data_IF_649383573334
#
_entry.id   IF_649383573334
#
_cell.length_a   1.000
_cell.length_b   1.000
_cell.length_c   1.000
_cell.angle_alpha   90.00
_cell.angle_beta   90.00
_cell.angle_gamma   90.00
#
_symmetry.space_group_name_H-M   'P 1'
#
loop_
_entity.id
_entity.type
_entity.pdbx_description
1 polymer ?
#
# COMPACT_ATOMS: atom_id res chain seq x y z
N UNK A 1 -56.18 11.82 -12.82
CA UNK A 1 -55.80 10.18 -13.10
C UNK A 1 -54.39 9.77 -12.93
N UNK A 2 -54.50 9.40 -11.23
CA UNK A 2 -52.99 9.29 -10.76
C UNK A 2 -52.86 7.51 -11.30
N UNK A 3 -52.03 7.47 -12.63
CA UNK A 3 -51.52 6.04 -12.85
C UNK A 3 -50.64 5.95 -11.97
N UNK A 4 -50.87 4.81 -11.61
CA UNK A 4 -49.49 4.40 -9.91
C UNK A 4 -48.42 3.63 -10.73
N UNK A 5 -48.49 3.44 -11.81
CA UNK A 5 -47.04 2.64 -12.17
C UNK A 5 -46.50 3.90 -13.06
N UNK A 6 -46.94 4.99 -13.09
CA UNK A 6 -45.71 6.16 -13.71
C UNK A 6 -45.00 6.67 -12.47
N UNK A 7 -45.37 6.87 -11.05
CA UNK A 7 -45.00 7.04 -10.07
C UNK A 7 -43.58 6.18 -9.82
N UNK A 8 -44.01 4.68 -9.74
CA UNK A 8 -43.11 3.74 -9.64
C UNK A 8 -41.79 4.24 -10.29
N UNK A 9 -42.31 3.81 -11.87
CA UNK A 9 -41.16 4.10 -12.75
C UNK A 9 -40.41 5.37 -12.56
N UNK A 10 -40.79 6.82 -12.33
CA UNK A 10 -40.12 8.14 -12.68
C UNK A 10 -39.10 7.32 -10.86
N UNK A 11 -39.55 6.91 -9.99
CA UNK A 11 -38.81 6.90 -8.78
C UNK A 11 -37.98 5.89 -9.03
N UNK A 12 -37.65 4.79 -9.80
CA UNK A 12 -36.79 3.99 -9.60
C UNK A 12 -35.68 4.68 -10.28
N UNK A 13 -35.96 5.13 -11.46
CA UNK A 13 -35.14 6.10 -12.51
C UNK A 13 -34.14 7.41 -11.42
N UNK A 14 -35.37 7.87 -10.57
CA UNK A 14 -34.32 9.08 -10.03
C UNK A 14 -33.67 8.40 -9.13
N UNK A 15 -34.02 7.27 -8.85
CA UNK A 15 -33.26 6.56 -7.75
C UNK A 15 -32.00 5.89 -8.32
N UNK A 16 -31.87 5.59 -9.54
CA UNK A 16 -30.94 4.67 -10.10
C UNK A 16 -29.61 6.29 -9.91
N UNK A 17 -30.00 7.38 -10.70
CA UNK A 17 -29.28 8.32 -10.89
C UNK A 17 -29.07 8.76 -9.61
N UNK A 18 -29.59 9.09 -8.54
CA UNK A 18 -29.17 9.38 -7.54
C UNK A 18 -27.90 8.32 -7.31
N UNK A 19 -28.03 6.71 -6.79
CA UNK A 19 -27.35 5.91 -6.74
C UNK A 19 -26.12 6.37 -7.67
N UNK A 20 -26.21 5.80 -8.95
CA UNK A 20 -25.21 6.57 -10.03
C UNK A 20 -24.14 7.31 -9.94
N UNK A 21 -25.12 9.19 -9.18
CA UNK A 21 -23.94 10.36 -8.95
C UNK A 21 -23.48 9.95 -7.64
N UNK A 22 -23.84 9.42 -6.62
CA UNK A 22 -23.57 9.31 -5.54
C UNK A 22 -21.80 8.13 -5.37
N UNK A 23 -22.05 7.39 -6.28
CA UNK A 23 -21.01 6.55 -6.51
C UNK A 23 -19.81 7.37 -7.47
N UNK A 24 -20.13 7.84 -8.41
CA UNK A 24 -19.33 9.14 -8.86
C UNK A 24 -18.77 10.12 -7.89
N UNK A 25 -19.37 10.53 -7.20
CA UNK A 25 -19.16 11.14 -6.06
C UNK A 25 -17.98 10.43 -4.78
N UNK A 26 -18.38 9.21 -4.82
CA UNK A 26 -17.65 8.12 -4.09
C UNK A 26 -15.53 7.87 -4.40
N UNK A 27 -15.71 7.94 -6.02
CA UNK A 27 -15.01 7.32 -6.70
C UNK A 27 -13.42 7.79 -6.39
N UNK A 28 -13.40 8.89 -6.03
CA UNK A 28 -12.30 9.43 -6.01
C UNK A 28 -11.64 9.13 -3.99
N UNK A 29 -12.74 8.62 -3.22
CA UNK A 29 -12.34 8.21 -2.47
C UNK A 29 -12.42 6.71 -2.03
N UNK A 30 -12.64 6.02 -2.97
CA UNK A 30 -12.76 4.57 -3.38
C UNK A 30 -11.64 3.58 -2.48
N UNK A 31 -10.21 4.18 -2.84
CA UNK A 31 -9.55 3.59 -2.21
C UNK A 31 -9.08 3.81 -0.16
N UNK A 32 -9.46 4.89 -0.33
CA UNK A 32 -9.90 5.07 1.18
C UNK A 32 -11.01 4.44 1.76
N UNK A 33 -11.84 4.36 1.02
CA UNK A 33 -13.27 3.35 1.67
C UNK A 33 -12.74 1.90 1.89
N UNK A 34 -12.09 1.82 0.91
CA UNK A 34 -11.60 0.14 0.45
C UNK A 34 -10.67 -0.47 1.88
N UNK A 35 -9.62 0.65 1.58
CA UNK A 35 -8.38 0.13 2.82
C UNK A 35 -9.02 0.67 4.62
N UNK A 36 -9.56 1.44 4.54
CA UNK A 36 -10.32 1.55 5.96
C UNK A 36 -11.50 -0.21 6.09
N UNK A 37 -11.95 -0.57 5.36
CA UNK A 37 -13.00 -1.37 5.26
C UNK A 37 -11.95 -2.54 5.64
N UNK A 38 -10.80 -3.22 4.61
CA UNK A 38 -9.41 -4.25 5.17
C UNK A 38 -9.05 -4.15 6.56
N UNK A 39 -8.74 -2.63 7.01
CA UNK A 39 -7.92 -3.12 8.12
C UNK A 39 -9.02 -2.87 9.62
N UNK A 40 -10.26 -2.16 8.96
CA UNK A 40 -11.06 -2.81 10.13
C UNK A 40 -11.60 -4.28 10.12
N UNK A 41 -11.67 -4.90 9.00
CA UNK A 41 -11.71 -6.40 9.07
C UNK A 41 -10.37 -6.85 9.49
N UNK A 42 -9.55 -6.75 9.64
CA UNK A 42 -7.80 -7.23 10.13
C UNK A 42 -7.99 -7.21 11.14
N UNK A 43 -8.01 -5.41 11.83
CA UNK A 43 -7.93 -5.59 13.47
C UNK A 43 -8.92 -5.46 14.40
N UNK A 44 -10.20 -5.97 14.07
CA UNK A 44 -11.39 -6.21 14.70
C UNK A 44 -10.96 -7.04 15.70
N UNK A 45 -10.40 -8.58 15.58
CA UNK A 45 -9.64 -8.89 16.46
C UNK A 45 -9.04 -8.39 17.60
N UNK A 46 -8.13 -7.26 17.44
CA UNK A 46 -7.26 -6.21 18.14
C UNK A 46 -8.69 -5.18 19.20
N UNK A 47 -9.50 -4.77 18.30
CA UNK A 47 -10.48 -4.04 18.67
C UNK A 47 -11.21 -4.89 19.83
N UNK A 48 -11.82 -6.23 19.79
CA UNK A 48 -12.50 -6.99 20.43
C UNK A 48 -11.69 -7.16 21.61
N UNK A 49 -10.43 -7.65 22.01
CA UNK A 49 -9.38 -7.46 22.52
C UNK A 49 -9.53 -6.64 23.62
N UNK A 50 -9.55 -5.55 23.10
CA UNK A 50 -9.33 -3.98 23.99
C UNK A 50 -10.79 -3.94 24.65
N UNK A 51 -11.91 -4.17 23.55
CA UNK A 51 -13.27 -3.93 24.26
C UNK A 51 -13.73 -4.24 25.32
N UNK A 52 -13.33 -6.04 25.15
CA UNK A 52 -13.40 -6.58 26.63
C UNK A 52 -12.38 -6.22 27.64
N UNK A 53 -11.39 -5.69 27.63
CA UNK A 53 -10.42 -5.54 28.33
C UNK A 53 -10.80 -3.72 29.34
N UNK A 54 -11.14 -3.03 28.66
CA UNK A 54 -12.01 -1.74 28.99
C UNK A 54 -13.35 -1.61 29.69
N UNK A 55 -13.81 -2.57 29.69
CA UNK A 55 -15.26 -3.14 30.42
C UNK A 55 -16.28 -2.81 29.23
N UNK A 56 -16.71 -2.97 28.31
CA UNK A 56 -17.36 -3.02 26.56
C UNK A 56 -17.04 -1.47 26.41
N UNK A 57 -16.44 -0.88 26.49
CA UNK A 57 -17.36 0.54 26.24
C UNK A 57 -16.35 1.11 24.57
N UNK A 58 -17.12 0.36 23.68
CA UNK A 58 -16.95 0.18 22.28
C UNK A 58 -16.52 1.86 21.85
N UNK A 59 -16.51 2.66 21.90
CA UNK A 59 -16.16 3.87 21.12
C UNK A 59 -14.22 4.07 21.58
N UNK A 60 -14.12 3.86 23.25
CA UNK A 60 -12.58 4.01 23.62
C UNK A 60 -12.52 2.60 22.82
N UNK A 61 -12.88 1.63 23.17
CA UNK A 61 -11.53 0.04 22.45
C UNK A 61 -11.40 0.75 20.81
N UNK A 62 -12.28 1.21 19.98
CA UNK A 62 -12.07 1.68 18.59
C UNK A 62 -11.53 3.06 18.48
N UNK A 63 -11.16 3.61 19.50
CA UNK A 63 -10.10 4.57 19.21
C UNK A 63 -8.57 4.14 19.55
N UNK A 64 -8.46 3.35 20.83
CA UNK A 64 -7.36 2.95 21.35
C UNK A 64 -6.70 1.96 20.03
N UNK A 65 -7.39 1.14 19.25
CA UNK A 65 -6.93 0.49 18.02
C UNK A 65 -6.28 1.52 16.99
N UNK A 66 -7.30 2.51 16.65
CA UNK A 66 -7.03 3.79 15.62
C UNK A 66 -5.27 4.29 16.17
N UNK A 67 -5.35 4.36 17.46
CA UNK A 67 -4.22 4.96 17.78
C UNK A 67 -2.78 3.94 17.80
N UNK A 68 -3.25 2.35 17.74
CA UNK A 68 -1.99 1.24 17.76
C UNK A 68 -1.93 1.74 16.08
N UNK A 69 -2.91 1.60 15.52
CA UNK A 69 -2.47 1.37 13.80
C UNK A 69 -1.68 3.04 13.66
N UNK A 70 -2.57 4.21 14.01
CA UNK A 70 -1.31 5.32 13.91
C UNK A 70 0.07 5.08 14.15
N UNK A 71 0.30 4.67 15.34
CA UNK A 71 1.40 4.57 15.82
C UNK A 71 2.87 3.45 14.74
N UNK A 72 1.93 2.25 14.30
CA UNK A 72 2.32 1.26 13.86
C UNK A 72 3.27 2.06 12.48
N UNK A 73 2.22 2.85 12.00
CA UNK A 73 2.66 3.52 10.73
C UNK A 73 3.33 4.77 11.05
N UNK A 74 3.30 5.54 11.59
CA UNK A 74 4.00 6.78 11.66
C UNK A 74 5.47 6.36 12.06
N UNK A 75 5.21 5.43 13.42
CA UNK A 75 6.86 5.35 13.96
C UNK A 75 7.98 4.82 13.14
N UNK A 76 7.62 4.32 11.86
CA UNK A 76 8.51 3.78 11.26
C UNK A 76 9.04 5.15 9.83
N UNK A 77 7.97 5.62 9.60
CA UNK A 77 7.80 6.83 8.75
C UNK A 77 8.42 8.16 9.57
N UNK A 78 8.27 8.22 10.53
CA UNK A 78 9.19 8.73 11.55
C UNK A 78 11.06 8.27 11.68
N UNK A 79 10.92 7.20 11.77
CA UNK A 79 12.44 7.13 11.56
C UNK A 79 12.84 7.31 10.43
N UNK A 80 12.61 7.09 9.51
CA UNK A 80 13.12 7.13 8.18
C UNK A 80 13.35 8.64 7.81
N UNK A 81 12.41 9.32 8.05
CA UNK A 81 12.67 11.31 7.89
C UNK A 81 13.39 11.03 8.45
N UNK A 82 14.07 11.27 9.68
CA UNK A 82 15.10 11.29 10.62
C UNK A 82 16.27 11.09 10.32
N UNK A 83 16.05 10.15 9.76
CA UNK A 83 17.32 9.29 8.76
C UNK A 83 17.72 9.71 7.84
N UNK A 84 16.75 9.77 6.90
CA UNK A 84 17.04 11.02 5.26
C UNK A 84 17.44 12.26 5.69
N UNK A 85 16.92 13.01 6.96
CA UNK A 85 17.24 14.35 6.70
C UNK A 85 18.74 14.40 7.49
N UNK A 86 19.15 13.39 8.05
CA UNK A 86 20.87 13.42 8.68
C UNK A 86 21.70 12.74 7.61
N UNK A 87 21.48 12.00 6.64
CA UNK A 87 21.89 11.69 5.08
C UNK A 87 21.91 12.45 4.24
N UNK A 88 20.72 13.29 3.82
CA UNK A 88 21.08 14.62 3.38
C UNK A 88 21.63 15.36 3.54
N UNK A 89 22.02 15.86 4.64
CA UNK A 89 22.84 17.10 5.53
C UNK A 89 24.20 16.35 5.58
N UNK A 90 24.35 15.48 5.39
CA UNK A 90 25.89 15.14 5.56
C UNK A 90 26.31 15.28 3.85
N UNK A 91 25.39 15.02 3.01
CA UNK A 91 25.61 14.93 1.63
C UNK A 91 25.84 16.05 1.14
N UNK A 92 24.92 17.00 1.65
CA UNK A 92 24.92 18.27 1.43
C UNK A 92 26.41 19.34 1.88
N UNK A 93 26.90 19.28 3.26
CA UNK A 93 27.63 19.62 3.80
C UNK A 93 28.89 18.65 3.11
N UNK A 94 29.03 17.42 2.17
CA UNK A 94 30.46 16.86 2.11
C UNK A 94 30.45 17.99 0.37
N UNK A 95 29.11 18.18 -0.33
CA UNK A 95 29.19 18.71 -1.55
C UNK A 95 29.29 20.21 -0.94
N UNK A 96 28.94 20.95 0.20
CA UNK A 96 29.65 22.30 0.18
C UNK A 96 31.03 22.36 1.13
N UNK A 97 31.42 21.79 1.38
CA UNK A 97 32.73 21.84 2.14
C UNK A 97 33.88 21.38 1.08
N UNK A 98 33.62 20.32 0.03
CA UNK A 98 34.39 19.93 -0.65
C UNK A 98 34.29 20.62 -1.87
N UNK A 99 33.78 21.91 -2.41
CA UNK A 99 33.56 22.61 -3.41
C UNK A 99 35.33 22.95 -4.27
N UNK A 100 36.32 22.87 -2.87
CA UNK A 100 37.37 23.09 -3.43
C UNK A 100 38.20 21.94 -4.35
N UNK A 101 37.29 21.05 -4.29
CA UNK A 101 37.93 19.44 -4.95
C UNK A 101 36.83 18.88 -6.20
N UNK A 102 35.67 19.67 -6.25
CA UNK A 102 35.00 19.02 -7.26
C UNK A 102 35.62 19.13 -8.83
N UNK A 103 36.73 20.48 -9.07
CA UNK A 103 37.35 20.23 -10.32
C UNK A 103 38.15 19.05 -10.35
N UNK A 104 39.02 18.98 -9.38
CA UNK A 104 40.22 18.38 -9.11
C UNK A 104 39.47 16.65 -8.88
N UNK A 105 38.51 16.05 -8.63
CA UNK A 105 38.20 14.74 -8.68
C UNK A 105 37.60 14.28 -10.05
N UNK A 106 36.99 15.45 -10.74
CA UNK A 106 35.79 15.34 -11.92
C UNK A 106 37.84 15.38 -13.07
N UNK A 107 38.84 15.96 -12.81
CA UNK A 107 40.29 15.91 -13.67
C UNK A 107 40.85 14.77 -13.29
N UNK A 108 40.80 13.95 -12.59
CA UNK A 108 41.09 12.25 -11.84
C UNK A 108 40.13 11.38 -12.90
N UNK A 109 38.90 11.34 -12.56
CA UNK A 109 37.85 10.76 -13.22
C UNK A 109 38.11 10.58 -14.86
N UNK A 110 38.33 12.04 -15.48
CA UNK A 110 38.55 12.35 -17.05
C UNK A 110 39.80 11.48 -17.15
N UNK A 111 40.91 11.50 -16.11
CA UNK A 111 42.12 10.56 -16.69
C UNK A 111 42.05 9.31 -16.34
N UNK A 112 40.83 9.02 -15.98
CA UNK A 112 40.71 7.16 -16.13
C UNK A 112 39.89 6.71 -16.97
N UNK A 113 39.01 7.41 -17.64
CA UNK A 113 38.39 7.14 -18.80
C UNK A 113 39.15 6.65 -20.24
N UNK A 114 38.24 5.56 -20.35
CA UNK A 114 38.99 5.26 -22.25
C UNK A 114 38.77 6.11 -23.20
N UNK A 115 40.01 6.14 -24.30
CA UNK A 115 39.75 7.31 -25.43
C UNK A 115 38.61 7.21 -26.29
N UNK A 116 37.66 6.20 -26.28
CA UNK A 116 36.34 6.58 -27.05
C UNK A 116 35.72 7.43 -26.42
N UNK A 117 35.45 6.94 -25.00
CA UNK A 117 34.57 8.71 -23.91
C UNK A 117 35.17 9.47 -23.56
N UNK A 118 36.59 9.64 -23.73
CA UNK A 118 37.51 11.02 -23.79
C UNK A 118 36.94 11.50 -25.15
N UNK A 119 36.99 10.98 -26.08
CA UNK A 119 36.47 11.70 -27.15
C UNK A 119 35.42 12.46 -27.41
N UNK A 120 34.34 11.71 -27.44
CA UNK A 120 32.67 11.44 -26.91
C UNK A 120 32.26 12.87 -26.39
N UNK A 121 32.90 12.93 -24.89
CA UNK A 121 33.12 14.00 -24.01
C UNK A 121 33.85 15.19 -24.41
N UNK A 122 35.11 15.26 -25.27
CA UNK A 122 35.11 16.68 -26.24
C UNK A 122 34.45 17.22 -27.03
N UNK A 123 34.02 16.02 -27.94
CA UNK A 123 33.10 16.32 -29.12
C UNK A 123 31.85 17.71 -27.99
N UNK A 124 31.78 16.91 -27.12
CA UNK A 124 30.23 17.92 -26.06
C UNK A 124 30.91 18.83 -25.65
N UNK A 125 32.34 19.31 -25.84
CA UNK A 125 32.74 20.16 -24.80
C UNK A 125 32.43 20.43 -23.15
N UNK A 126 32.77 19.23 -23.16
CA UNK A 126 32.76 18.28 -21.40
C UNK A 126 34.26 18.93 -21.49
N UNK A 127 35.12 19.05 -21.58
CA UNK A 127 36.59 18.46 -21.45
C UNK A 127 37.26 19.91 -20.22
N UNK A 128 36.45 20.93 -19.82
CA UNK A 128 36.97 21.65 -18.83
C UNK A 128 35.99 21.65 -17.80
N UNK A 129 36.26 21.68 -16.30
CA UNK A 129 35.56 21.51 -15.39
C UNK A 129 34.78 22.91 -14.97
N UNK A 130 35.06 24.12 -15.78
CA UNK A 130 34.63 25.20 -15.57
C UNK A 130 32.91 25.16 -16.78
N UNK A 131 33.44 24.76 -17.81
CA UNK A 131 31.88 24.55 -18.76
C UNK A 131 31.06 23.09 -17.99
N UNK A 132 31.62 22.60 -17.54
CA UNK A 132 30.96 20.74 -16.98
C UNK A 132 30.25 21.72 -15.65
N UNK A 133 30.69 22.86 -14.59
CA UNK A 133 29.86 23.11 -13.97
C UNK A 133 28.76 24.26 -14.13
N UNK A 134 29.11 25.00 -14.91
CA UNK A 134 28.18 25.99 -15.84
C UNK A 134 27.33 25.19 -16.77
N UNK A 135 27.16 23.81 -16.93
CA UNK A 135 26.29 23.06 -18.02
C UNK A 135 25.11 22.48 -16.50
N UNK A 136 26.27 22.01 -15.55
CA UNK A 136 25.42 21.42 -14.35
C UNK A 136 24.41 22.35 -13.54
N UNK A 137 25.20 23.96 -13.60
CA UNK A 137 24.23 24.76 -13.04
C UNK A 137 23.23 24.87 -13.90
N UNK A 138 23.48 25.15 -15.02
CA UNK A 138 22.20 25.17 -16.51
C UNK A 138 20.84 24.05 -16.13
N UNK A 139 21.50 22.86 -15.60
CA UNK A 139 20.69 21.48 -15.64
C UNK A 139 20.34 21.98 -14.80
N UNK A 140 20.53 22.27 -13.30
CA UNK A 140 20.26 22.53 -11.62
C UNK A 140 18.75 23.62 -12.26
N UNK A 141 19.09 24.84 -12.47
CA UNK A 141 18.56 25.98 -12.97
C UNK A 141 17.34 25.25 -13.64
N UNK A 142 17.68 24.31 -14.73
CA UNK A 142 16.83 23.94 -15.76
C UNK A 142 15.90 22.36 -14.88
N UNK A 143 16.13 22.07 -13.89
CA UNK A 143 15.74 21.03 -13.43
C UNK A 143 15.09 21.60 -11.87
N UNK A 144 15.43 22.94 -11.57
CA UNK A 144 14.55 23.67 -10.33
C UNK A 144 13.72 24.08 -11.44
N UNK A 145 13.45 24.55 -12.42
CA UNK A 145 12.02 25.04 -12.92
C UNK A 145 11.31 23.75 -13.37
N UNK A 146 11.86 22.89 -13.65
CA UNK A 146 10.97 21.40 -13.56
C UNK A 146 10.60 21.14 -11.95
N UNK A 147 11.61 21.26 -11.35
CA UNK A 147 11.24 21.38 -9.93
C UNK A 147 10.15 22.72 -9.52
N UNK A 148 10.10 23.70 -9.96
CA UNK A 148 8.92 24.67 -9.86
C UNK A 148 7.65 24.13 -10.26
N UNK A 149 7.65 23.91 -11.53
CA UNK A 149 6.73 23.18 -12.19
C UNK A 149 5.74 21.71 -11.32
N UNK A 150 6.83 21.03 -10.57
CA UNK A 150 7.01 19.79 -9.94
C UNK A 150 6.38 19.96 -8.55
N UNK A 151 6.52 21.16 -8.11
CA UNK A 151 5.61 22.12 -6.71
C UNK A 151 4.86 22.07 -6.84
N UNK A 152 4.06 22.74 -8.19
CA UNK A 152 2.62 22.48 -7.65
C UNK A 152 2.20 20.30 -7.84
N UNK A 153 2.71 19.66 -8.82
CA UNK A 153 2.03 18.54 -8.92
C UNK A 153 2.04 17.80 -7.63
N UNK A 154 3.41 17.61 -6.79
CA UNK A 154 3.80 17.25 -5.60
C UNK A 154 2.98 17.72 -4.84
N UNK A 155 3.04 19.04 -4.74
CA UNK A 155 1.43 20.18 -3.60
C UNK A 155 0.29 19.02 -3.79
N UNK A 156 -0.34 19.27 -5.28
CA UNK A 156 -1.58 18.48 -5.55
C UNK A 156 -1.87 16.90 -4.78
N UNK A 157 -0.74 16.25 -5.28
CA UNK A 157 -0.09 14.75 -4.89
C UNK A 157 -0.51 14.66 -3.62
N UNK A 158 0.42 15.74 -2.85
CA UNK A 158 0.51 15.37 -1.17
C UNK A 158 -0.53 15.87 -0.90
N UNK A 159 -1.64 16.58 -1.38
CA UNK A 159 -2.94 17.33 -0.49
C UNK A 159 -3.71 15.74 -0.88
N UNK A 160 -3.80 15.28 -2.28
CA UNK A 160 -4.89 14.27 -2.60
C UNK A 160 -4.99 12.93 -1.47
N UNK A 161 -3.25 13.20 -1.09
CA UNK A 161 -3.11 11.82 -0.96
C UNK A 161 -3.66 11.86 0.95
N UNK A 162 -2.90 13.46 1.70
CA UNK A 162 -2.91 13.86 3.02
C UNK A 162 -4.38 13.75 3.41
N UNK A 163 -5.94 13.90 2.45
CA UNK A 163 -7.35 14.39 2.54
C UNK A 163 -7.84 12.47 2.65
N UNK A 164 -6.93 12.07 1.40
CA UNK A 164 -7.60 10.82 1.21
C UNK A 164 -6.65 9.66 2.48
N UNK A 165 -5.95 9.86 2.78
CA UNK A 165 -5.32 9.11 3.86
C UNK A 165 -6.42 9.82 5.41
N UNK A 166 -6.54 11.03 5.58
CA UNK A 166 -7.47 11.41 6.27
C UNK A 166 -8.97 10.51 6.69
N UNK A 167 -9.44 10.55 5.41
CA UNK A 167 -10.09 10.09 5.41
C UNK A 167 -10.75 8.52 5.31
N UNK A 168 -9.18 7.96 5.26
CA UNK A 168 -9.09 6.74 5.23
C UNK A 168 -9.72 6.42 6.82
N UNK A 169 -8.52 7.22 7.77
CA UNK A 169 -8.64 6.99 9.07
C UNK A 169 -9.92 7.49 9.68
N UNK A 170 -10.23 8.67 9.10
CA UNK A 170 -11.77 8.50 9.67
C UNK A 170 -12.99 7.61 9.49
N UNK A 171 -12.77 6.97 8.75
CA UNK A 171 -13.61 5.78 7.88
C UNK A 171 -13.30 4.85 8.66
N UNK A 172 -12.43 4.90 9.10
CA UNK A 172 -11.83 3.25 9.93
C UNK A 172 -12.00 3.09 11.59
N UNK A 173 -11.71 4.75 12.13
CA UNK A 173 -12.47 4.22 13.20
C UNK A 173 -14.05 4.29 13.14
N UNK A 174 -14.75 4.77 12.35
CA UNK A 174 -16.29 4.85 12.43
C UNK A 174 -16.44 3.24 12.12
N UNK A 175 -15.60 2.24 11.10
CA UNK A 175 -16.13 1.10 10.95
C UNK A 175 -15.55 -0.21 11.50
N UNK A 176 -14.54 0.46 13.05
CA UNK A 176 -14.11 -0.16 14.30
C UNK A 176 -15.30 -0.23 14.85
N UNK A 177 -15.88 1.21 15.12
CA UNK A 177 -16.91 1.39 16.33
C UNK A 177 -17.62 0.68 15.79
N UNK A 178 -18.59 0.91 14.64
CA UNK A 178 -19.71 0.89 14.08
C UNK A 178 -20.28 0.02 13.39
N UNK A 179 -19.09 -0.72 12.91
CA UNK A 179 -19.19 -2.14 11.72
C UNK A 179 -19.84 -2.90 11.65
N UNK A 180 -20.53 -3.72 13.11
CA UNK A 180 -21.31 -4.47 13.41
C UNK A 180 -22.64 -3.66 12.77
N UNK A 181 -22.95 -3.16 13.44
CA UNK A 181 -24.42 -2.10 12.68
C UNK A 181 -24.17 -2.34 11.15
N UNK A 182 -23.09 -1.61 10.87
CA UNK A 182 -23.19 -1.15 9.19
C UNK A 182 -23.36 -2.86 8.40
N UNK A 183 -22.43 -3.73 8.73
CA UNK A 183 -22.88 -5.39 7.88
C UNK A 183 -24.29 -5.49 8.52
N UNK A 184 -24.70 -5.20 9.40
CA UNK A 184 -25.78 -5.44 9.65
C UNK A 184 -27.23 -5.43 8.81
N UNK A 185 -26.76 -3.91 9.04
CA UNK A 185 -27.90 -3.20 7.87
C UNK A 185 -27.58 -3.40 6.48
N UNK A 186 -26.45 -3.64 6.09
CA UNK A 186 -26.29 -4.46 4.68
C UNK A 186 -26.36 -5.53 4.30
N UNK A 187 -26.43 -6.60 5.28
CA UNK A 187 -26.78 -8.14 5.13
C UNK A 187 -28.50 -7.97 5.23
N UNK A 188 -29.41 -7.08 5.79
CA UNK A 188 -30.67 -7.17 5.93
C UNK A 188 -31.22 -6.40 4.80
N UNK A 189 -30.36 -5.70 3.90
CA UNK A 189 -31.03 -4.71 2.65
C UNK A 189 -30.53 -5.45 1.54
N UNK A 190 -29.75 -6.74 1.79
CA UNK A 190 -29.41 -7.82 0.27
C UNK A 190 -30.82 -8.82 0.45
N UNK A 191 -31.36 -9.13 -0.93
CA UNK A 191 -32.28 -10.01 -0.96
C UNK A 191 -31.62 -11.21 -1.18
N UNK A 192 -30.94 -11.98 -0.36
CA UNK A 192 -30.52 -13.31 -0.62
C UNK A 192 -30.47 -14.08 0.62
N UNK A 193 -29.99 -15.42 0.95
CA UNK A 193 -30.60 -16.41 1.88
C UNK A 193 -29.35 -15.46 2.99
N UNK A 194 -29.62 -16.22 4.74
CA UNK A 194 -28.79 -15.56 5.86
C UNK A 194 -27.59 -15.84 5.55
N UNK A 195 -27.91 -17.67 4.81
CA UNK A 195 -26.16 -18.38 5.26
C UNK A 195 -25.42 -18.30 3.98
N UNK A 196 -25.98 -17.53 2.69
CA UNK A 196 -25.02 -16.91 1.62
C UNK A 196 -24.53 -15.41 2.01
N UNK A 197 -25.09 -14.44 2.12
CA UNK A 197 -24.46 -13.80 3.27
C UNK A 197 -23.42 -13.86 4.12
N UNK A 198 -23.72 -14.04 4.81
CA UNK A 198 -22.79 -14.86 6.26
C UNK A 198 -21.79 -15.31 5.59
N UNK A 199 -21.65 -16.18 4.92
CA UNK A 199 -20.48 -17.32 4.08
C UNK A 199 -19.80 -16.14 2.68
N UNK A 200 -20.29 -15.19 1.96
CA UNK A 200 -19.59 -14.06 1.41
C UNK A 200 -19.00 -13.77 1.92
N UNK A 201 -19.56 -12.92 3.52
CA UNK A 201 -18.67 -12.24 4.46
C UNK A 201 -17.56 -12.73 4.70
N UNK A 202 -17.32 -14.02 5.25
CA UNK A 202 -16.90 -14.29 5.92
C UNK A 202 -15.42 -15.03 4.70
N UNK A 203 -15.47 -15.20 3.83
CA UNK A 203 -14.66 -15.13 2.30
C UNK A 203 -14.01 -13.82 1.69
N UNK A 204 -15.12 -12.95 2.25
CA UNK A 204 -14.25 -11.41 2.18
C UNK A 204 -13.21 -11.21 3.27
N UNK A 205 -13.86 -11.09 4.39
CA UNK A 205 -12.90 -11.34 5.47
C UNK A 205 -11.79 -12.28 5.69
N UNK A 206 -11.57 -13.26 5.16
CA UNK A 206 -10.35 -14.46 4.78
C UNK A 206 -9.86 -14.32 4.49
N UNK A 207 -9.68 -13.57 2.97
CA UNK A 207 -8.96 -13.65 2.35
C UNK A 207 -8.66 -11.97 2.08
N UNK A 208 -9.42 -11.05 2.92
CA UNK A 208 -8.78 -9.45 3.57
C UNK A 208 -7.50 -10.08 4.29
N UNK A 209 -7.77 -10.61 5.39
CA UNK A 209 -6.69 -10.91 5.88
C UNK A 209 -5.76 -12.19 5.65
N UNK A 210 -5.74 -12.93 4.88
CA UNK A 210 -4.77 -13.89 4.13
C UNK A 210 -3.64 -13.06 3.51
N UNK A 211 -4.11 -11.60 2.55
CA UNK A 211 -3.54 -10.92 1.46
C UNK A 211 -3.02 -10.30 2.66
N UNK A 212 -3.09 -9.53 3.98
CA UNK A 212 -2.59 -8.94 4.52
C UNK A 212 -1.30 -9.42 5.01
N UNK A 213 -2.12 -10.58 5.61
CA UNK A 213 -1.01 -11.32 6.79
C UNK A 213 0.07 -11.68 5.86
N UNK A 214 -0.27 -12.36 4.24
CA UNK A 214 0.73 -12.54 3.35
C UNK A 214 1.57 -11.56 3.05
N UNK A 215 1.35 -9.86 2.78
CA UNK A 215 1.68 -9.19 2.88
C UNK A 215 3.15 -8.66 3.78
N UNK A 216 2.74 -9.04 5.53
CA UNK A 216 3.31 -8.77 6.27
C UNK A 216 4.20 -9.87 6.59
N UNK A 217 4.26 -11.17 6.35
CA UNK A 217 5.09 -11.81 6.11
C UNK A 217 6.76 -11.98 4.72
N UNK A 218 5.52 -11.49 3.96
CA UNK A 218 7.06 -10.91 2.36
C UNK A 218 7.46 -9.52 2.79
N UNK A 219 6.75 -8.97 3.85
CA UNK A 219 7.54 -7.62 4.06
C UNK A 219 9.01 -8.09 5.21
N UNK A 220 8.44 -8.85 6.27
CA UNK A 220 9.45 -9.37 6.56
C UNK A 220 10.69 -10.25 5.95
N UNK A 221 10.14 -10.85 5.44
CA UNK A 221 11.60 -11.72 4.70
C UNK A 221 12.14 -10.66 3.65
N UNK A 222 11.40 -10.17 3.05
CA UNK A 222 12.18 -8.88 1.91
C UNK A 222 13.52 -7.88 3.02
N UNK A 223 12.42 -7.41 4.06
CA UNK A 223 13.14 -6.71 4.98
C UNK A 223 14.99 -7.23 5.37
N UNK A 224 14.59 -8.51 5.83
CA UNK A 224 15.41 -9.63 6.27
C UNK A 224 16.90 -9.79 5.16
N UNK A 225 16.28 -10.53 3.96
CA UNK A 225 17.11 -10.65 2.85
C UNK A 225 17.42 -9.01 2.22
N UNK A 226 16.97 -7.67 2.91
CA UNK A 226 17.97 -6.77 2.13
C UNK A 226 18.51 -6.11 2.83
N UNK A 227 18.53 -6.67 4.19
CA UNK A 227 19.65 -6.19 5.24
C UNK A 227 21.08 -6.86 5.67
N UNK A 228 20.46 -8.65 4.54
CA UNK A 228 21.46 -9.19 4.44
C UNK A 228 22.52 -8.79 3.19
N UNK A 229 21.41 -8.55 2.25
CA UNK A 229 22.18 -7.98 0.81
C UNK A 229 23.01 -6.33 0.99
N UNK A 230 22.45 -5.60 1.82
CA UNK A 230 23.36 -4.39 2.10
C UNK A 230 24.43 -4.86 3.45
N UNK A 231 24.47 -5.73 4.24
CA UNK A 231 25.91 -6.17 4.73
C UNK A 231 26.17 -6.42 4.08
N UNK A 232 25.97 -7.29 2.72
CA UNK A 232 27.20 -8.21 2.12
C UNK A 232 28.02 -6.71 0.92
N UNK A 233 27.15 -6.18 0.81
CA UNK A 233 27.72 -4.77 -0.17
C UNK A 233 28.64 -4.06 0.86
N UNK A 234 28.34 -4.22 2.23
CA UNK A 234 29.05 -3.10 3.26
C UNK A 234 28.65 -1.48 3.23
N UNK A 235 26.98 -1.69 3.18
CA UNK A 235 26.61 -0.52 3.25
C UNK A 235 26.26 -0.41 4.93
N UNK A 236 26.97 0.75 5.62
CA UNK A 236 26.77 1.16 6.90
C UNK A 236 24.74 1.29 7.20
N UNK A 237 25.02 0.65 8.34
CA UNK A 237 23.17 0.71 8.68
C UNK A 237 22.31 -0.45 8.22
N UNK A 238 22.96 -1.31 7.40
CA UNK A 238 22.01 -2.45 7.16
C UNK A 238 20.80 -3.18 7.64
N UNK A 239 20.92 -3.13 8.84
CA UNK A 239 19.68 -3.07 10.02
C UNK A 239 19.01 -2.09 9.59
N UNK A 240 18.84 -0.75 9.59
CA UNK A 240 17.93 0.28 9.08
C UNK A 240 17.44 -0.03 7.51
N UNK A 241 18.62 -0.10 6.87
CA UNK A 241 18.33 -0.29 5.53
C UNK A 241 16.85 -1.45 5.29
N UNK A 242 17.38 -2.52 6.27
CA UNK A 242 17.02 -3.69 5.95
C UNK A 242 15.38 -3.87 6.95
N UNK A 243 15.13 -2.75 7.77
CA UNK A 243 14.31 -2.78 8.65
C UNK A 243 13.22 -1.48 7.95
N UNK A 244 13.63 -0.41 7.36
CA UNK A 244 13.07 0.16 6.35
C UNK A 244 12.76 -0.04 5.24
N UNK A 245 13.17 -0.91 4.50
CA UNK A 245 12.57 -2.16 3.45
C UNK A 245 11.49 -3.27 3.84
N UNK A 246 11.58 -3.67 4.87
CA UNK A 246 10.51 -3.98 5.43
C UNK A 246 9.46 -3.52 5.30
N UNK A 247 9.62 -2.20 6.23
CA UNK A 247 8.11 -1.11 6.12
C UNK A 247 7.75 -1.12 4.74
N UNK A 248 8.57 -0.41 4.29
CA UNK A 248 8.38 0.24 2.45
C UNK A 248 7.51 -1.10 1.11
N UNK A 249 7.99 -2.17 1.73
CA UNK A 249 8.00 -3.40 1.52
C UNK A 249 6.11 -3.93 1.59
N UNK A 250 5.46 -3.52 2.31
CA UNK A 250 3.99 -3.65 2.34
C UNK A 250 3.38 -2.90 1.08
N UNK A 251 3.94 -1.74 0.28
CA UNK A 251 3.90 -1.43 -1.06
C UNK A 251 4.40 -2.66 -2.14
N UNK A 252 3.56 -3.60 -2.50
CA UNK A 252 3.76 -4.27 -3.28
C UNK A 252 5.02 -3.73 -4.84
N UNK A 253 5.80 -4.41 -4.98
CA UNK A 253 6.73 -4.19 -5.88
C UNK A 253 7.42 -2.83 -6.20
N UNK A 254 6.69 -1.36 -5.55
CA UNK A 254 7.78 -0.20 -5.54
C UNK A 254 8.56 0.29 -4.85
N UNK A 255 7.98 -0.29 -3.04
CA UNK A 255 8.22 -0.69 -1.39
C UNK A 255 9.73 -0.68 -1.69
N UNK A 256 10.41 -2.22 -2.18
CA UNK A 256 11.56 -2.72 -1.88
C UNK A 256 12.21 -1.50 -2.87
N UNK A 257 12.28 -1.45 -4.10
CA UNK A 257 12.51 -1.12 -5.37
C UNK A 257 12.92 0.35 -5.02
N UNK A 258 12.28 1.27 -3.95
CA UNK A 258 12.38 2.19 -3.54
C UNK A 258 14.08 2.70 -2.94
N UNK A 259 14.02 1.54 -1.90
CA UNK A 259 15.87 1.46 -1.18
C UNK A 259 16.95 0.88 -2.35
N UNK A 260 16.81 0.10 -3.13
CA UNK A 260 17.46 -1.27 -3.58
C UNK A 260 17.93 -0.11 -4.98
N UNK A 261 17.48 0.32 -5.72
CA UNK A 261 17.79 0.93 -7.25
C UNK A 261 18.64 2.27 -6.46
N UNK A 262 18.18 3.39 -5.84
CA UNK A 262 19.31 4.41 -5.51
C UNK A 262 20.36 4.11 -5.07
N UNK A 263 20.40 2.76 -3.95
CA UNK A 263 21.67 2.02 -3.58
C UNK A 263 22.22 1.63 -4.46
N UNK A 264 21.69 0.87 -5.67
CA UNK A 264 22.57 0.73 -6.83
C UNK A 264 23.13 1.65 -7.65
N UNK A 265 22.18 2.44 -7.97
CA UNK A 265 23.08 4.00 -8.60
C UNK A 265 24.12 4.62 -7.73
N UNK A 266 24.27 4.51 -6.38
CA UNK A 266 25.34 4.92 -5.52
C UNK A 266 26.43 3.98 -6.26
N UNK A 267 26.60 2.75 -5.75
CA UNK A 267 27.17 1.55 -6.19
C UNK A 267 28.08 2.39 -7.82
N UNK A 268 27.25 2.29 -8.95
CA UNK A 268 27.81 2.23 -10.02
C UNK A 268 28.52 3.66 -10.14
N UNK A 269 27.94 4.82 -9.10
CA UNK A 269 28.80 5.94 -9.41
C UNK A 269 29.90 6.47 -8.45
N UNK A 270 30.03 5.18 -7.54
CA UNK A 270 31.51 5.14 -6.76
C UNK A 270 32.46 3.98 -7.42
N UNK A 271 31.92 3.43 -8.25
CA UNK A 271 32.65 2.38 -9.02
C UNK A 271 32.96 1.10 -8.56
N UNK A 272 31.65 0.65 -7.91
CA UNK A 272 31.80 0.08 -7.35
C UNK A 272 30.97 -1.76 -8.09
N UNK A 273 31.59 -1.54 -8.91
CA UNK A 273 30.91 -2.22 -10.23
C UNK A 273 30.09 -3.19 -9.58
N UNK A 274 30.88 -4.75 -8.69
CA UNK A 274 30.65 -6.39 -8.07
C UNK A 274 29.38 -5.62 -7.34
N UNK A 275 28.85 -4.61 -6.48
CA UNK A 275 28.06 -4.36 -5.48
C UNK A 275 26.85 -3.99 -6.26
N UNK A 276 27.46 -2.84 -7.28
CA UNK A 276 25.99 -2.69 -7.83
C UNK A 276 25.70 -3.75 -8.89
N UNK A 277 26.35 -4.85 -9.51
CA UNK A 277 25.82 -6.25 -9.57
C UNK A 277 25.40 -7.29 -9.13
N UNK A 278 25.86 -7.68 -8.04
CA UNK A 278 25.18 -8.08 -7.06
C UNK A 278 23.89 -7.46 -6.55
N UNK A 279 23.96 -6.43 -6.40
CA UNK A 279 22.35 -5.97 -5.65
C UNK A 279 21.31 -6.45 -6.95
N UNK A 280 21.75 -5.85 -8.25
CA UNK A 280 20.39 -6.10 -9.07
C UNK A 280 20.07 -7.55 -9.06
N UNK A 281 21.17 -8.50 -8.83
CA UNK A 281 21.03 -9.48 -9.21
C UNK A 281 20.04 -10.08 -8.14
N UNK A 282 20.47 -10.16 -6.86
CA UNK A 282 20.03 -10.23 -5.70
C UNK A 282 18.36 -9.75 -5.65
N UNK A 283 18.05 -8.39 -5.82
CA UNK A 283 16.85 -7.66 -5.79
C UNK A 283 15.94 -8.02 -7.32
N UNK A 284 16.28 -8.33 -7.97
CA UNK A 284 15.54 -8.72 -8.99
C UNK A 284 15.25 -10.21 -9.02
N UNK A 285 16.39 -11.14 -8.85
CA UNK A 285 16.16 -12.82 -9.20
C UNK A 285 15.29 -12.81 -7.37
N UNK A 286 16.30 -12.52 -6.28
CA UNK A 286 16.03 -13.17 -4.95
C UNK A 286 14.72 -12.57 -4.46
N UNK A 287 14.56 -11.52 -4.19
CA UNK A 287 13.51 -10.94 -3.86
C UNK A 287 12.37 -11.07 -4.71
N UNK A 288 12.70 -10.44 -6.27
CA UNK A 288 11.68 -11.16 -6.82
C UNK A 288 10.42 -12.18 -7.04
N UNK A 289 11.45 -12.93 -6.83
CA UNK A 289 10.95 -14.45 -6.64
C UNK A 289 9.65 -14.63 -5.48
N UNK A 290 10.08 -13.64 -4.22
CA UNK A 290 9.85 -13.97 -2.61
C UNK A 290 8.38 -13.01 -3.01
N UNK A 291 7.98 -12.14 -4.21
CA UNK A 291 7.02 -11.13 -4.18
C UNK A 291 6.17 -12.33 -5.51
N UNK A 292 6.77 -12.97 -5.86
CA UNK A 292 5.85 -13.26 -7.53
C UNK A 292 5.75 -15.06 -6.52
N UNK A 293 6.23 -15.62 -5.36
CA UNK A 293 6.19 -16.81 -5.48
C UNK A 293 5.21 -16.94 -3.68
N UNK A 294 5.91 -16.46 -2.70
CA UNK A 294 5.60 -16.57 -1.59
C UNK A 294 4.31 -16.06 -1.18
N UNK A 295 3.91 -14.81 -2.05
CA UNK A 295 3.19 -13.90 -1.59
C UNK A 295 1.62 -14.99 -2.25
N UNK A 296 1.69 -15.37 -3.27
CA UNK A 296 0.03 -16.14 -4.10
C UNK A 296 0.10 -17.28 -2.85
N UNK A 297 1.10 -17.93 -2.67
CA UNK A 297 1.22 -19.46 -2.00
C UNK A 297 0.95 -18.99 -0.38
N UNK A 298 1.08 -18.09 0.35
CA UNK A 298 0.98 -17.22 1.92
C UNK A 298 -0.59 -17.18 1.54
N UNK A 299 -1.20 -16.80 0.74
CA UNK A 299 -2.60 -16.46 0.25
C UNK A 299 -3.69 -17.76 0.03
N UNK A 300 -2.91 -18.47 -0.75
CA UNK A 300 -3.72 -19.96 -1.55
C UNK A 300 -4.34 -20.57 -0.12
N UNK A 301 -3.10 -20.84 0.65
CA UNK A 301 -3.27 -21.66 1.73
C UNK A 301 -4.37 -21.37 2.98
N UNK A 302 -4.78 -19.77 3.13
CA UNK A 302 -5.77 -19.25 3.62
C UNK A 302 -6.98 -19.67 2.69
N UNK A 303 -7.19 -19.82 1.63
CA UNK A 303 -8.14 -19.05 1.13
C UNK A 303 -9.13 -20.34 0.53
N UNK A 304 -8.22 -21.82 0.14
CA UNK A 304 -8.26 -23.16 -0.76
C UNK A 304 -8.22 -22.79 -1.97
N UNK A 305 -7.78 -21.62 -2.51
CA UNK A 305 -7.62 -21.44 -4.10
C UNK A 305 -6.50 -21.65 -4.29
N UNK A 306 -6.64 -21.77 -6.05
CA UNK A 306 -5.18 -22.10 -6.53
C UNK A 306 -4.42 -21.52 -6.45
N UNK A 307 -2.41 -21.27 -6.46
CA UNK A 307 -2.36 -20.43 -6.70
C UNK A 307 -2.10 -19.58 -7.72
N UNK A 308 -2.19 -20.10 -9.05
CA UNK A 308 -2.08 -19.81 -10.18
C UNK A 308 -3.03 -18.80 -10.31
N UNK A 309 -4.46 -19.14 -10.07
CA UNK A 309 -5.76 -17.94 -9.97
C UNK A 309 -5.37 -17.05 -9.40
N UNK A 310 -4.74 -16.37 -7.87
CA UNK A 310 -4.05 -15.79 -6.90
C UNK A 310 -3.64 -15.09 -8.06
N UNK A 311 -1.98 -15.93 -8.51
CA UNK A 311 -1.30 -14.76 -9.66
C UNK A 311 -2.08 -14.25 -10.95
N UNK A 312 -2.59 -14.68 -11.33
CA UNK A 312 -3.61 -14.17 -12.07
C UNK A 312 -4.43 -12.70 -12.52
N UNK A 313 -5.42 -13.18 -11.23
CA UNK A 313 -6.18 -12.35 -10.51
C UNK A 313 -5.31 -11.14 -9.97
N UNK A 314 -4.53 -11.25 -8.95
CA UNK A 314 -3.22 -10.24 -8.96
C UNK A 314 -3.21 -9.27 -9.48
N UNK A 315 -2.23 -10.03 -10.97
CA UNK A 315 -1.72 -8.91 -11.68
C UNK A 315 -2.52 -8.80 -12.68
N UNK A 316 -3.95 -9.50 -13.20
CA UNK A 316 -4.82 -8.54 -14.00
C UNK A 316 -5.67 -7.51 -12.54
N UNK A 317 -6.09 -7.70 -11.99
CA UNK A 317 -6.08 -6.93 -10.59
C UNK A 317 -5.65 -5.58 -10.53
N UNK A 318 -4.19 -5.56 -10.93
CA UNK A 318 -3.31 -4.04 -10.70
C UNK A 318 -3.11 -3.78 -12.09
N UNK A 319 -3.71 -4.44 -12.89
CA UNK A 319 -3.56 -3.82 -14.24
C UNK A 319 -5.20 -2.57 -14.52
N UNK A 320 -6.40 -3.45 -13.89
CA UNK A 320 -7.25 -2.82 -13.62
C UNK A 320 -8.01 -1.16 -12.62
N UNK A 321 -7.45 -1.79 -11.53
CA UNK A 321 -7.43 -0.92 -10.31
C UNK A 321 -6.33 -0.61 -9.86
N UNK A 322 -5.10 -0.34 -10.52
CA UNK A 322 -3.70 -0.05 -9.98
C UNK A 322 -3.38 -0.75 -8.89
N UNK A 323 -2.56 0.12 -7.85
CA UNK A 323 -2.02 -0.45 -6.51
C UNK A 323 -2.72 -0.79 -5.51
N UNK A 324 -3.83 -0.66 -5.85
CA UNK A 324 -4.74 -1.52 -5.02
C UNK A 324 -5.57 -2.93 -5.23
N UNK A 325 -5.45 -2.76 -6.70
CA UNK A 325 -5.51 -3.96 -7.31
C UNK A 325 -4.72 -5.35 -6.77
N UNK A 326 -3.85 -5.13 -6.37
CA UNK A 326 -2.99 -6.29 -5.89
C UNK A 326 -3.71 -7.04 -4.86
N UNK A 327 -4.76 -6.02 -4.20
CA UNK A 327 -5.88 -7.22 -2.79
C UNK A 327 -6.85 -6.80 -3.31
N UNK A 328 -7.43 -6.02 -4.38
CA UNK A 328 -9.02 -6.18 -5.08
C UNK A 328 -9.07 -7.38 -6.22
N UNK A 329 -7.94 -7.87 -6.51
CA UNK A 329 -7.92 -9.17 -7.79
C UNK A 329 -8.10 -10.86 -6.63
N UNK A 330 -7.05 -11.15 -5.69
CA UNK A 330 -7.36 -11.89 -5.07
C UNK A 330 -9.05 -12.02 -4.06
N UNK A 331 -9.13 -11.14 -4.33
CA UNK A 331 -10.81 -10.35 -3.37
C UNK A 331 -11.73 -11.17 -4.32
N UNK A 332 -11.75 -10.45 -5.22
CA UNK A 332 -12.71 -10.71 -6.52
C UNK A 332 -12.89 -12.30 -6.79
N UNK A 333 -11.38 -12.52 -7.12
CA UNK A 333 -11.60 -14.05 -7.85
C UNK A 333 -11.99 -15.17 -6.16
N UNK A 334 -11.60 -14.65 -5.40
CA UNK A 334 -12.59 -15.51 -4.25
C UNK A 334 -13.97 -15.29 -4.09
N UNK A 335 -14.51 -13.87 -4.26
CA UNK A 335 -15.94 -14.46 -4.04
C UNK A 335 -16.79 -14.85 -5.63
N UNK A 336 -16.00 -14.67 -6.68
CA UNK A 336 -15.92 -15.35 -7.70
C UNK A 336 -16.30 -16.80 -7.87
N UNK A 337 -15.30 -17.55 -7.18
CA UNK A 337 -15.40 -19.00 -6.82
C UNK A 337 -16.51 -19.68 -5.32
N UNK A 338 -16.75 -18.13 -4.35
CA UNK A 338 -17.55 -18.94 -3.60
C UNK A 338 -18.80 -18.60 -3.99
N UNK A 339 -19.50 -17.87 -5.14
CA UNK A 339 -20.63 -17.58 -5.78
C UNK A 339 -21.32 -18.96 -6.76
N UNK A 340 -19.91 -19.14 -7.30
CA UNK A 340 -20.17 -20.71 -8.06
C UNK A 340 -20.21 -21.86 -7.34
N UNK A 341 -19.43 -21.78 -6.27
CA UNK A 341 -19.41 -22.72 -5.27
C UNK A 341 -20.91 -23.01 -4.08
N UNK A 342 -21.77 -21.94 -4.29
CA UNK A 342 -23.02 -21.70 -4.11
C UNK A 342 -23.77 -22.14 -5.09
N UNK A 343 -23.71 -21.68 -6.21
CA UNK A 343 -24.79 -22.24 -7.23
C UNK A 343 -24.37 -23.57 -7.84
N UNK A 344 -23.46 -24.43 -7.60
CA UNK A 344 -23.47 -25.91 -7.51
C UNK A 344 -23.80 -26.73 -6.85
N UNK A 345 -24.14 -26.11 -5.12
CA UNK A 345 -24.05 -26.69 -4.16
C UNK A 345 -23.22 -27.02 -3.94
N UNK A 346 -21.75 -27.26 -4.13
CA UNK A 346 -20.45 -27.59 -3.06
C UNK A 346 -20.82 -26.44 -1.90
N UNK A 347 -20.87 -25.51 -1.80
CA UNK A 347 -21.25 -24.90 -0.03
C UNK A 347 -22.39 -25.06 -0.12
N UNK A 348 -22.90 -25.15 1.14
CA UNK A 348 -24.08 -24.94 1.32
C UNK A 348 -24.33 -24.89 2.97
N UNK A 349 -25.53 -24.91 3.49
CA UNK A 349 -25.83 -24.82 4.32
C UNK A 349 -25.35 -24.99 5.95
N UNK A 350 -24.87 -26.23 5.67
CA UNK A 350 -23.99 -27.45 6.56
C UNK A 350 -22.05 -26.79 6.28
N UNK A 351 -22.15 -26.29 5.86
CA UNK A 351 -20.44 -26.75 5.47
C UNK A 351 -19.98 -25.19 5.42
N UNK A 352 -20.85 -24.28 5.17
CA UNK A 352 -20.58 -22.50 4.97
C UNK A 352 -20.42 -22.02 6.70
N UNK A 353 -19.43 -21.09 6.17
CA UNK A 353 -18.81 -20.47 7.88
C UNK A 353 -20.20 -19.18 7.63
N UNK A 354 -20.38 -19.34 8.98
CA UNK A 354 -21.21 -18.33 9.32
C UNK A 354 -20.56 -16.93 10.10
N UNK A 355 -20.86 -16.06 10.33
CA UNK A 355 -20.26 -14.67 10.99
C UNK A 355 -20.35 -14.89 12.76
N UNK A 356 -19.42 -14.70 13.50
CA UNK A 356 -19.57 -14.76 14.66
C UNK A 356 -20.73 -14.22 15.36
N UNK A 357 -21.24 -14.99 16.24
CA UNK A 357 -22.56 -14.23 16.98
C UNK A 357 -22.74 -13.13 17.78
N UNK A 358 -20.90 -12.83 18.61
CA UNK A 358 -20.84 -12.10 19.14
C UNK A 358 -20.90 -10.59 18.36
N UNK A 359 -20.78 -10.54 17.29
CA UNK A 359 -20.40 -9.96 16.20
C UNK A 359 -21.39 -9.27 16.09
N UNK A 360 -22.23 -9.94 15.53
CA UNK A 360 -23.97 -9.77 15.42
C UNK A 360 -24.91 -9.42 16.53
N UNK A 361 -24.52 -9.71 17.79
CA UNK A 361 -25.38 -9.25 18.79
C UNK A 361 -24.53 -7.86 19.30
N UNK A 362 -23.41 -6.82 19.23
CA UNK A 362 -22.54 -5.88 19.50
C UNK A 362 -23.41 -4.96 18.04
N UNK A 363 -24.12 -5.27 16.85
CA UNK A 363 -24.57 -5.14 16.02
C UNK A 363 -25.95 -4.13 16.42
N UNK A 364 -26.56 -4.96 17.36
CA UNK A 364 -28.09 -4.87 17.71
C UNK A 364 -28.20 -4.20 19.16
N UNK A 365 -27.34 -4.45 19.66
CA UNK A 365 -27.14 -3.59 20.82
C UNK A 365 -26.81 -2.06 20.91
N UNK A 366 -26.51 -1.65 20.15
CA UNK A 366 -26.32 -0.56 19.37
C UNK A 366 -27.33 0.16 18.82
N UNK A 367 -28.02 -0.30 17.88
CA UNK A 367 -29.22 -0.30 17.54
C UNK A 367 -30.32 0.19 18.24
N UNK A 368 -30.57 -0.60 20.20
CA UNK A 368 -31.15 -0.11 21.08
C UNK A 368 -30.24 0.94 21.55
N UNK A 369 -29.36 0.86 21.99
CA UNK A 369 -28.88 2.52 22.48
C UNK A 369 -28.78 4.08 21.85
N UNK A 370 -28.92 3.57 20.17
CA UNK A 370 -29.32 4.77 19.40
C UNK A 370 -30.65 5.20 19.58
N UNK A 371 -32.02 4.07 19.57
CA UNK A 371 -33.12 4.72 19.87
C UNK A 371 -33.38 5.49 21.59
N UNK A 372 -32.60 5.62 22.32
CA UNK A 372 -32.80 5.70 23.73
C UNK A 372 -32.36 7.25 23.48
N UNK A 373 -31.69 7.81 22.85
CA UNK A 373 -30.79 8.65 22.64
C UNK A 373 -31.55 9.62 21.67
N UNK A 374 -32.69 9.18 20.76
CA UNK A 374 -33.86 9.77 20.10
C UNK A 374 -34.91 10.37 20.52
#
# INVERSE_FOLDING_TARGET
MRIKGLNLGFFIVILAIVTFAFFDVLTPYFSAIFWAAILAVIFHPLKSLLRRKMGDRNGLASFATLLIICLIVFTPLALITSSMVVEVNTVYTKLQNNSAQFPAVFADLLQHLPSWARNYLAENNLNNAQEIQQKLSGFALKGGQYMAGSVFLIGKGTFTFTVGFGVMLYLLFFLLKDGAWLVNLMLEALPLSTYVKHHLMMKFAAVSRATVKGTVVVAVVQGVLGGIAFWITGIDGSLLWGTLMAFLSLIPAVGSAIVWVPATIFFFATSAIWKALFLIGFFVVVVGLVDNILRPLLVGKDTKMPDYLILISTLGGMEVYGINGFVIGPLIAALFIACWNLLSGRDNRENSEEIDEEFIEEGKTREEEGKIHE
#
